data_IF_672542520801
#
_entry.id   IF_672542520801
#
_cell.length_a   1.000
_cell.length_b   1.000
_cell.length_c   1.000
_cell.angle_alpha   90.00
_cell.angle_beta   90.00
_cell.angle_gamma   90.00
#
_symmetry.space_group_name_H-M   'P 1'
#
loop_
_entity.id
_entity.type
_entity.pdbx_description
1 polymer ?
#
# COMPACT_ATOMS: atom_id res chain seq x y z
N UNK A 1 3.55 -9.42 -6.53
CA UNK A 1 3.34 -7.62 -6.76
C UNK A 1 3.35 -6.78 -5.12
N UNK A 2 2.97 -7.20 -4.54
CA UNK A 2 2.49 -6.31 -3.34
C UNK A 2 4.17 -6.25 -2.63
N UNK A 3 5.22 -7.15 -2.67
CA UNK A 3 6.69 -7.06 -2.01
C UNK A 3 7.18 -5.71 -2.77
N UNK A 4 7.13 -5.81 -4.31
CA UNK A 4 7.67 -4.67 -4.82
C UNK A 4 7.34 -2.97 -4.00
N UNK A 5 5.70 -2.75 -3.72
CA UNK A 5 6.01 -1.62 -3.10
C UNK A 5 6.29 -1.18 -1.90
N UNK A 6 6.49 -2.26 -1.22
CA UNK A 6 7.67 -2.06 -0.06
C UNK A 6 9.35 -1.27 -0.38
N UNK A 7 9.52 -1.64 -1.60
CA UNK A 7 10.52 -0.73 -2.30
C UNK A 7 10.39 0.16 -3.03
N UNK A 8 9.28 0.90 -3.27
CA UNK A 8 9.02 1.92 -3.44
C UNK A 8 8.52 2.20 -5.44
N UNK A 9 8.68 0.59 -5.91
CA UNK A 9 8.15 0.29 -7.03
C UNK A 9 6.53 0.78 -7.00
N UNK A 10 6.04 1.51 -8.33
CA UNK A 10 5.04 1.67 -8.64
C UNK A 10 4.01 0.64 -8.88
N UNK A 11 2.79 0.13 -8.49
CA UNK A 11 2.27 -0.77 -8.95
C UNK A 11 0.37 -0.53 -8.81
N UNK A 12 -0.44 -1.50 -9.70
CA UNK A 12 -1.68 -0.32 -9.25
C UNK A 12 -2.38 -1.79 -8.08
N UNK A 13 -1.28 -1.80 -6.77
CA UNK A 13 -2.41 -2.29 -5.98
C UNK A 13 -2.42 -1.28 -4.37
N UNK A 14 -3.05 -1.02 -4.30
CA UNK A 14 -3.24 -0.52 -3.13
C UNK A 14 -3.26 -1.05 -1.61
N UNK A 15 -2.17 -1.45 -0.74
CA UNK A 15 -1.90 -1.64 0.22
C UNK A 15 -3.42 -1.53 1.77
N UNK A 16 -4.10 -2.26 2.00
CA UNK A 16 -4.84 -2.71 2.79
C UNK A 16 -4.35 -2.88 4.27
N UNK A 17 -4.96 -2.96 5.05
CA UNK A 17 -4.52 -4.02 6.44
C UNK A 17 -5.68 -4.03 7.60
N UNK A 18 -5.50 -5.31 8.01
CA UNK A 18 -6.99 -5.79 9.12
C UNK A 18 -6.37 -5.62 10.38
N UNK A 19 -5.17 -4.88 10.82
CA UNK A 19 -4.67 -4.27 12.11
C UNK A 19 -4.92 -2.52 12.14
N UNK A 20 -5.46 -2.07 12.62
CA UNK A 20 -5.48 -0.45 12.83
C UNK A 20 -4.54 -0.50 13.64
N UNK A 21 -3.43 -0.64 14.25
CA UNK A 21 -2.51 0.17 14.80
C UNK A 21 -1.51 -0.12 13.21
N UNK A 22 -0.89 -1.20 12.77
CA UNK A 22 -0.88 -0.42 11.35
C UNK A 22 -1.34 0.08 10.39
N UNK A 23 -2.40 0.67 10.48
CA UNK A 23 -2.87 1.34 9.84
C UNK A 23 -2.20 2.80 10.21
N UNK A 24 -2.98 3.03 11.45
CA UNK A 24 -2.43 4.07 12.07
C UNK A 24 -0.98 4.27 12.11
N UNK A 25 -0.38 3.73 12.12
CA UNK A 25 0.93 3.47 11.53
C UNK A 25 1.60 4.21 10.58
N UNK A 26 0.94 3.65 9.52
CA UNK A 26 0.83 4.83 8.32
C UNK A 26 0.42 5.88 8.06
N UNK A 27 -0.76 6.04 9.06
CA UNK A 27 -1.37 7.79 8.84
C UNK A 27 -0.36 8.09 9.40
N UNK A 28 0.42 7.98 10.43
CA UNK A 28 1.03 8.49 11.77
C UNK A 28 2.29 8.94 11.44
N UNK A 29 3.34 8.06 10.92
CA UNK A 29 4.72 8.12 10.57
C UNK A 29 4.98 8.18 8.81
N UNK A 30 6.12 8.75 9.00
CA UNK A 30 7.14 8.78 7.15
C UNK A 30 8.29 8.17 7.07
N UNK A 31 8.39 7.64 5.69
CA UNK A 31 9.71 7.37 5.81
C UNK A 31 10.87 7.80 5.13
N UNK A 32 11.62 8.03 5.77
CA UNK A 32 12.57 9.50 5.47
C UNK A 32 13.82 8.63 5.43
N UNK A 33 15.25 9.22 4.67
CA UNK A 33 16.30 8.39 4.46
C UNK A 33 16.79 7.30 4.52
N UNK A 34 15.38 5.83 4.43
CA UNK A 34 15.47 4.74 4.68
C UNK A 34 15.18 4.33 6.18
N UNK A 35 14.08 5.40 6.63
CA UNK A 35 14.06 4.83 8.32
C UNK A 35 12.33 5.57 8.34
N UNK A 36 11.83 5.13 9.23
CA UNK A 36 10.76 5.32 10.00
C UNK A 36 10.57 6.36 11.06
N UNK A 37 9.81 7.28 10.92
CA UNK A 37 10.03 8.15 11.72
C UNK A 37 8.46 8.87 11.98
N UNK A 38 8.00 9.25 13.38
CA UNK A 38 6.95 9.88 13.51
C UNK A 38 6.60 11.47 12.34
N UNK A 39 5.44 11.44 12.94
CA UNK A 39 5.40 13.05 11.77
C UNK A 39 5.21 13.96 13.50
N UNK A 40 6.14 15.19 12.85
CA UNK A 40 5.99 16.12 14.00
C UNK A 40 5.20 17.53 13.04
N UNK A 41 4.89 18.17 14.28
CA UNK A 41 4.00 19.72 13.91
C UNK A 41 4.08 20.03 12.39
N UNK A 42 5.95 20.44 12.34
CA UNK A 42 6.05 21.01 10.78
C UNK A 42 5.49 20.08 9.33
N UNK A 43 5.49 18.67 9.65
CA UNK A 43 4.95 17.84 8.35
C UNK A 43 3.07 18.00 8.10
N UNK A 44 2.60 18.27 8.91
CA UNK A 44 1.23 18.93 8.94
C UNK A 44 0.21 19.95 9.27
N UNK A 45 1.21 21.03 9.35
CA UNK A 45 0.96 22.29 9.74
C UNK A 45 1.37 22.59 8.30
N UNK A 46 0.03 22.95 7.53
CA UNK A 46 -0.49 23.70 6.31
C UNK A 46 0.64 24.27 5.65
N UNK A 47 1.70 24.30 4.76
CA UNK A 47 2.75 25.40 4.08
C UNK A 47 1.42 25.38 2.93
N UNK A 48 1.62 26.93 2.99
CA UNK A 48 -0.09 27.79 1.98
C UNK A 48 1.06 28.04 0.80
N UNK A 49 0.71 26.32 0.01
CA UNK A 49 1.22 26.76 -1.19
C UNK A 49 -0.04 26.67 -2.38
N UNK A 50 -0.26 27.83 -2.72
CA UNK A 50 -1.82 27.79 -3.72
C UNK A 50 -2.08 26.91 -4.99
N UNK A 51 -2.27 26.16 -4.52
CA UNK A 51 -2.39 24.94 -5.86
C UNK A 51 -3.55 23.65 -5.92
N UNK A 52 -3.46 22.92 -4.19
CA UNK A 52 -4.18 22.06 -4.27
C UNK A 52 -4.84 22.03 -2.48
N UNK A 53 -5.72 22.21 -2.21
CA UNK A 53 -5.82 22.15 -0.35
C UNK A 53 -5.76 21.02 -0.21
N UNK A 54 -5.02 20.01 -0.23
CA UNK A 54 -4.53 18.86 0.31
C UNK A 54 -4.11 19.09 1.89
N UNK A 55 -5.40 19.06 2.72
CA UNK A 55 -5.65 18.93 4.27
C UNK A 55 -4.66 18.56 4.86
N UNK A 56 -3.13 18.80 5.07
CA UNK A 56 -2.12 17.71 5.34
C UNK A 56 -2.41 17.60 6.68
N UNK A 57 -3.29 18.32 7.51
CA UNK A 57 -3.49 18.20 8.71
C UNK A 57 -4.53 17.18 9.55
N UNK A 58 -4.75 16.02 8.45
CA UNK A 58 -5.70 15.54 8.73
C UNK A 58 -5.33 14.04 8.42
N UNK A 59 -5.34 12.79 9.18
CA UNK A 59 -4.95 11.81 8.24
C UNK A 59 -6.78 10.81 7.87
N UNK A 60 -6.75 9.77 7.00
CA UNK A 60 -7.97 9.92 6.63
C UNK A 60 -7.72 8.03 6.81
N UNK A 61 -8.04 7.46 7.63
CA UNK A 61 -8.25 5.74 7.42
C UNK A 61 -9.70 5.67 6.96
N UNK A 62 -9.43 4.34 5.41
CA UNK A 62 -10.39 3.62 4.97
C UNK A 62 -10.61 2.69 5.38
N UNK A 63 -12.26 2.19 5.71
CA UNK A 63 -12.47 0.79 6.36
C UNK A 63 -13.72 -0.13 5.44
N UNK A 64 -13.60 -0.89 5.01
CA UNK A 64 -14.58 -1.35 4.12
C UNK A 64 -14.73 -2.76 5.22
N UNK A 65 -16.19 -3.13 5.46
CA UNK A 65 -16.89 -3.66 6.01
C UNK A 65 -16.68 -4.95 5.39
N UNK A 66 -16.43 -6.20 6.38
CA UNK A 66 -16.20 -7.57 6.09
C UNK A 66 -17.44 -7.80 5.55
N UNK A 67 -18.76 -7.81 6.07
CA UNK A 67 -20.01 -8.45 5.22
C UNK A 67 -19.99 -7.69 3.90
N UNK A 68 -19.83 -6.25 3.57
CA UNK A 68 -19.78 -5.73 2.13
C UNK A 68 -18.80 -6.45 1.35
N UNK A 69 -17.98 -6.41 1.90
CA UNK A 69 -16.13 -7.03 1.08
C UNK A 69 -17.23 -8.88 0.48
N UNK A 70 -17.18 -9.54 1.43
CA UNK A 70 -17.75 -11.04 1.39
C UNK A 70 -19.16 -11.00 0.64
N UNK A 71 -20.14 -10.10 0.80
CA UNK A 71 -20.95 -9.85 -0.31
C UNK A 71 -20.67 -9.80 -1.91
N UNK A 72 -19.71 -8.71 -2.15
CA UNK A 72 -18.89 -8.45 -3.45
C UNK A 72 -18.21 -10.08 -4.00
N UNK A 73 -17.76 -10.36 -3.15
CA UNK A 73 -17.08 -11.77 -3.60
C UNK A 73 -18.38 -12.58 -3.88
N UNK A 74 -19.37 -12.99 -3.64
CA UNK A 74 -20.22 -13.88 -3.54
C UNK A 74 -21.24 -13.35 -5.04
N UNK A 75 -21.28 -11.73 -5.37
CA UNK A 75 -21.81 -11.50 -6.22
C UNK A 75 -21.46 -11.37 -7.68
N UNK A 76 -19.72 -11.14 -7.54
CA UNK A 76 -19.06 -10.84 -8.72
C UNK A 76 -18.49 -12.01 -9.31
N UNK A 77 -18.49 -12.41 -10.80
CA UNK A 77 -18.20 -13.43 -11.83
C UNK A 77 -16.45 -13.77 -11.75
N UNK A 78 -16.17 -14.96 -11.55
CA UNK A 78 -14.47 -15.39 -11.32
C UNK A 78 -13.64 -14.77 -12.29
N UNK A 79 -14.30 -13.94 -13.29
CA UNK A 79 -13.34 -13.01 -14.60
C UNK A 79 -12.41 -11.85 -13.68
N UNK A 80 -13.44 -11.42 -13.13
CA UNK A 80 -13.17 -9.25 -12.63
C UNK A 80 -12.73 -9.48 -11.52
N UNK A 81 -11.26 -9.65 -11.06
CA UNK A 81 -10.71 -9.42 -9.96
C UNK A 81 -10.20 -8.37 -9.52
N UNK A 82 -10.68 -7.23 -10.48
CA UNK A 82 -10.30 -6.06 -9.99
C UNK A 82 -11.33 -4.80 -9.14
N UNK A 83 -11.04 -4.11 -8.59
CA UNK A 83 -11.41 -3.46 -7.08
C UNK A 83 -11.83 -4.03 -6.39
N UNK A 84 -11.26 -5.48 -6.14
CA UNK A 84 -11.66 -6.48 -4.80
C UNK A 84 -10.50 -6.54 -3.67
N UNK A 85 -11.01 -6.30 -2.80
CA UNK A 85 -9.92 -7.13 -1.64
C UNK A 85 -9.61 -7.88 -1.32
N UNK A 86 -8.90 -8.60 -1.55
CA UNK A 86 -7.74 -9.55 -1.80
C UNK A 86 -6.27 -9.98 -0.97
N UNK A 87 -6.76 -10.99 -0.44
CA UNK A 87 -5.25 -11.44 0.49
C UNK A 87 -4.00 -10.92 -0.10
N UNK A 88 -2.91 -10.46 1.00
CA UNK A 88 -1.71 -10.23 0.30
C UNK A 88 -1.51 -11.78 0.90
N UNK A 89 -0.02 -13.16 0.21
CA UNK A 89 0.60 -13.32 0.18
C UNK A 89 0.04 -15.16 0.35
N UNK A 90 -0.73 -15.16 -1.27
CA UNK A 90 -0.84 -16.65 -1.81
C UNK A 90 0.36 -17.01 -2.19
N UNK A 91 1.13 -17.97 -1.51
CA UNK A 91 2.30 -18.65 -1.60
C UNK A 91 2.05 -19.72 -0.69
N UNK A 92 2.55 -21.02 -0.94
CA UNK A 92 2.44 -22.57 -0.22
C UNK A 92 3.11 -22.61 1.11
N UNK A 93 3.26 -21.28 1.57
CA UNK A 93 3.65 -21.62 3.52
C UNK A 93 2.34 -20.71 3.90
N UNK A 94 2.73 -21.12 5.44
CA UNK A 94 1.75 -20.53 6.21
C UNK A 94 1.68 -18.73 6.44
N UNK A 95 2.36 -18.12 5.96
CA UNK A 95 2.69 -16.51 6.12
C UNK A 95 0.95 -16.01 6.13
N UNK A 96 0.53 -16.46 5.59
CA UNK A 96 -1.14 -15.90 5.48
C UNK A 96 -1.90 -15.40 6.59
N UNK A 97 -1.45 -16.19 7.80
CA UNK A 97 -2.22 -16.11 9.08
C UNK A 97 -1.60 -15.29 10.13
N UNK A 98 -0.32 -14.54 9.41
CA UNK A 98 -0.31 -14.08 10.53
C UNK A 98 0.20 -12.86 9.87
N UNK A 99 -0.58 -12.51 8.56
CA UNK A 99 -0.32 -11.16 8.07
C UNK A 99 -1.45 -10.98 7.65
N UNK A 100 -1.60 -9.94 8.33
CA UNK A 100 -3.13 -8.66 8.44
C UNK A 100 -2.90 -7.86 7.10
N UNK A 101 -2.54 -9.05 6.11
CA UNK A 101 -2.34 -7.87 4.90
C UNK A 101 -3.27 -8.58 3.85
N UNK A 102 -3.95 -7.03 3.01
CA UNK A 102 -4.66 -7.11 1.87
C UNK A 102 -4.35 -5.90 0.89
N UNK A 103 -4.83 -6.47 -0.40
CA UNK A 103 -4.39 -5.46 -1.35
C UNK A 103 -6.00 -5.14 -2.55
N UNK A 104 -5.71 -4.23 -3.11
CA UNK A 104 -6.96 -3.88 -3.66
C UNK A 104 -6.42 -3.53 -5.22
N UNK A 105 -6.55 -4.27 -6.09
CA UNK A 105 -6.05 -4.20 -7.21
C UNK A 105 -6.66 -3.05 -8.45
N UNK A 106 -6.34 -1.97 -8.58
CA UNK A 106 -6.45 -0.65 -9.37
C UNK A 106 -6.42 -0.93 -10.90
N UNK A 107 -7.18 -0.61 -11.28
CA UNK A 107 -7.48 -0.72 -12.69
C UNK A 107 -6.88 0.44 -13.33
N UNK A 108 -7.75 1.71 -13.28
CA UNK A 108 -8.23 2.37 -13.25
C UNK A 108 -7.44 3.96 -12.68
N UNK A 109 -6.30 4.25 -13.04
CA UNK A 109 -4.87 5.84 -12.19
C UNK A 109 -6.17 6.53 -11.60
N UNK A 110 -7.22 7.10 -12.10
CA UNK A 110 -8.34 7.82 -11.74
C UNK A 110 -9.40 7.00 -10.57
N UNK A 111 -9.22 6.36 -9.64
CA UNK A 111 -10.10 5.55 -9.05
C UNK A 111 -9.61 6.47 -7.64
N UNK A 112 -10.22 6.56 -7.30
CA UNK A 112 -10.31 7.87 -5.81
C UNK A 112 -11.18 6.61 -4.46
N UNK A 113 -10.45 6.51 -3.30
CA UNK A 113 -10.68 6.04 -2.37
C UNK A 113 -11.94 7.33 -1.58
N UNK A 114 -11.90 7.75 -2.07
CA UNK A 114 -12.99 9.14 -0.90
C UNK A 114 -14.07 9.49 -1.99
N UNK A 115 -14.04 8.72 -3.31
CA UNK A 115 -15.27 8.79 -3.66
C UNK A 115 -16.01 7.57 -3.82
N UNK A 116 -15.44 6.09 -3.16
CA UNK A 116 -15.99 4.75 -3.24
C UNK A 116 -17.14 4.63 -2.03
N UNK A 117 -18.36 4.49 -2.14
CA UNK A 117 -19.24 4.22 -1.49
C UNK A 117 -19.29 3.25 -0.33
N UNK A 118 -17.93 2.03 -0.78
CA UNK A 118 -17.88 0.58 0.14
C UNK A 118 -16.83 1.45 1.21
N UNK A 119 -16.42 2.49 0.89
CA UNK A 119 -15.37 2.51 2.11
C UNK A 119 -15.90 3.41 2.87
N UNK A 120 -15.80 3.54 4.66
CA UNK A 120 -16.37 4.01 5.44
C UNK A 120 -14.65 4.89 5.59
N UNK A 121 -14.92 6.17 6.42
CA UNK A 121 -13.86 7.35 6.12
C UNK A 121 -13.92 7.90 7.30
N UNK A 122 -12.90 7.77 8.25
CA UNK A 122 -12.35 8.04 9.00
C UNK A 122 -11.28 9.43 9.01
N UNK A 123 -11.89 10.45 10.00
CA UNK A 123 -10.76 11.45 9.83
C UNK A 123 -9.91 11.71 11.00
N UNK A 124 -8.72 11.00 11.45
CA UNK A 124 -7.85 11.75 12.37
C UNK A 124 -7.28 12.67 12.10
N UNK A 125 -7.35 13.76 13.07
CA UNK A 125 -6.33 15.27 13.34
C UNK A 125 -5.28 14.56 14.02
N UNK A 126 -3.64 15.31 13.03
CA UNK A 126 -2.82 14.90 13.52
C UNK A 126 -2.23 15.38 14.62
N UNK A 127 -1.99 14.69 15.37
CA UNK A 127 -1.11 15.34 17.06
C UNK A 127 0.36 14.76 17.24
N UNK A 128 1.40 15.66 17.50
CA UNK A 128 3.03 15.29 17.63
C UNK A 128 2.73 14.19 18.80
N UNK A 129 1.96 14.08 19.79
CA UNK A 129 2.04 13.38 21.07
C UNK A 129 1.58 11.90 20.11
N UNK A 130 0.73 12.05 20.13
CA UNK A 130 -0.24 10.81 19.26
C UNK A 130 0.61 10.05 18.09
N UNK A 131 1.25 10.77 17.30
CA UNK A 131 2.29 10.45 16.12
C UNK A 131 3.21 9.68 16.56
N UNK A 132 3.88 10.29 18.11
CA UNK A 132 5.05 9.93 18.80
C UNK A 132 4.70 8.13 19.61
N UNK A 133 3.12 8.40 19.88
CA UNK A 133 2.87 7.14 20.93
C UNK A 133 2.41 5.63 19.73
N UNK A 134 2.08 6.07 18.72
CA UNK A 134 1.52 5.09 17.47
C UNK A 134 3.47 4.73 16.97
N UNK A 135 4.10 5.42 17.14
CA UNK A 135 5.49 5.36 16.65
C UNK A 135 5.91 4.64 17.44
N UNK A 136 6.32 4.25 18.83
CA UNK A 136 6.64 3.44 19.59
C UNK A 136 6.34 2.07 19.91
N UNK A 137 4.89 2.55 19.91
CA UNK A 137 3.78 1.37 20.54
C UNK A 137 3.99 0.38 19.42
N UNK A 138 4.54 0.83 18.00
CA UNK A 138 4.36 -0.53 16.89
C UNK A 138 6.42 -0.58 17.11
N UNK A 139 7.07 -0.26 17.80
CA UNK A 139 8.12 -0.77 18.24
C UNK A 139 9.12 -0.16 17.28
N UNK A 140 8.89 1.35 16.81
CA UNK A 140 10.03 2.00 15.94
C UNK A 140 9.90 1.59 14.43
N UNK A 141 8.62 0.95 14.09
CA UNK A 141 8.26 0.14 12.99
C UNK A 141 8.55 -1.10 12.72
N UNK A 142 9.51 -1.99 14.01
CA UNK A 142 9.81 -3.11 13.66
C UNK A 142 8.68 -4.10 13.37
N UNK A 143 7.61 -3.97 14.39
CA UNK A 143 6.37 -4.47 14.04
C UNK A 143 5.52 -4.76 12.59
N UNK A 144 5.89 -3.65 11.85
CA UNK A 144 5.17 -3.80 10.30
C UNK A 144 6.12 -4.53 9.75
N UNK A 145 7.67 -4.49 9.79
CA UNK A 145 8.69 -5.51 9.24
C UNK A 145 9.24 -6.74 10.12
N UNK A 146 8.71 -7.31 9.87
CA UNK A 146 9.42 -8.91 10.79
C UNK A 146 11.36 -8.99 10.02
N UNK A 147 11.86 -8.67 11.23
CA UNK A 147 13.07 -8.49 10.83
C UNK A 147 13.67 -10.34 10.44
N UNK A 148 14.32 -9.88 9.29
CA UNK A 148 14.89 -11.16 8.74
C UNK A 148 14.56 -11.90 7.69
N UNK A 149 13.42 -11.85 6.90
CA UNK A 149 13.01 -12.21 5.55
C UNK A 149 13.47 -11.51 4.58
N UNK A 150 14.11 -10.24 4.41
CA UNK A 150 14.12 -9.09 3.69
C UNK A 150 15.93 -9.14 3.25
N UNK A 151 16.39 -9.88 2.46
CA UNK A 151 17.66 -9.77 1.95
C UNK A 151 18.35 -7.96 1.72
N UNK A 152 18.95 -7.36 2.28
CA UNK A 152 19.41 -5.94 1.87
C UNK A 152 19.42 -5.97 0.21
N UNK A 153 18.05 -5.47 -0.43
CA UNK A 153 17.91 -5.73 -2.05
C UNK A 153 17.96 -3.96 -2.60
N UNK A 154 18.13 -3.19 -1.40
CA UNK A 154 17.94 -1.80 -1.23
C UNK A 154 18.52 -1.28 -2.69
N UNK A 155 19.36 -1.24 -2.44
CA UNK A 155 20.78 -1.03 -4.30
C UNK A 155 20.29 -1.70 -5.30
N UNK A 156 19.54 -2.97 -5.46
CA UNK A 156 19.32 -3.68 -6.51
C UNK A 156 17.75 -2.91 -6.63
N UNK A 157 17.02 -2.51 -6.00
CA UNK A 157 15.86 -1.88 -5.87
C UNK A 157 16.22 -0.58 -6.36
N UNK A 158 17.02 0.10 -6.74
CA UNK A 158 17.14 1.89 -6.62
C UNK A 158 17.89 1.62 -8.26
N UNK A 159 18.34 0.64 -8.85
CA UNK A 159 18.67 0.29 -9.80
C UNK A 159 17.72 -0.17 -10.62
N UNK A 160 16.70 -0.75 -10.30
CA UNK A 160 15.19 -1.53 -11.19
C UNK A 160 15.06 0.30 -11.07
N UNK A 161 14.36 0.96 -9.96
CA UNK A 161 13.35 2.32 -10.29
C UNK A 161 14.32 2.81 -11.12
N UNK A 162 15.31 3.35 -11.30
CA UNK A 162 16.17 4.50 -12.13
C UNK A 162 16.53 3.23 -13.40
N UNK A 163 16.50 2.76 -13.68
CA UNK A 163 16.53 2.01 -15.01
C UNK A 163 15.52 2.60 -16.36
N UNK A 164 15.64 3.07 -17.34
CA UNK A 164 15.04 3.40 -18.55
C UNK A 164 15.16 2.34 -19.59
N UNK A 165 16.34 1.71 -19.20
CA UNK A 165 16.73 0.62 -21.05
C UNK A 165 16.59 -0.80 -20.32
N UNK A 166 15.45 -1.13 -21.15
CA UNK A 166 15.40 -2.73 -21.25
C UNK A 166 15.82 -3.79 -22.11
N UNK A 167 16.68 -4.41 -21.77
CA UNK A 167 17.64 -5.26 -22.96
C UNK A 167 16.90 -5.57 -24.08
N UNK A 168 17.21 -5.66 -25.74
CA UNK A 168 15.86 -6.13 -26.94
C UNK A 168 16.30 -7.62 -26.66
N UNK A 169 16.89 -8.51 -26.16
CA UNK A 169 16.47 -9.44 -25.64
C UNK A 169 15.42 -9.73 -24.64
N UNK A 170 15.41 -9.24 -23.25
CA UNK A 170 14.61 -9.12 -22.61
C UNK A 170 13.45 -8.93 -22.86
N UNK A 171 12.98 -7.79 -23.93
CA UNK A 171 11.84 -7.30 -24.45
C UNK A 171 11.24 -8.66 -25.58
N UNK A 172 12.49 -9.09 -26.42
CA UNK A 172 11.72 -9.64 -27.09
C UNK A 172 11.49 -11.03 -26.40
N UNK A 173 11.99 -11.70 -25.48
CA UNK A 173 11.51 -12.78 -24.56
C UNK A 173 10.15 -12.62 -23.95
N UNK A 174 9.89 -11.34 -23.42
CA UNK A 174 8.73 -11.21 -23.05
C UNK A 174 7.30 -11.16 -23.97
N UNK A 175 7.59 -11.03 -24.92
CA UNK A 175 6.90 -10.53 -26.11
C UNK A 175 6.69 -11.27 -26.66
N UNK A 176 7.92 -12.62 -26.61
CA UNK A 176 7.24 -13.43 -27.39
C UNK A 176 6.85 -15.12 -26.82
N UNK A 177 7.22 -14.76 -25.22
CA UNK A 177 6.87 -15.95 -24.39
C UNK A 177 6.18 -15.55 -23.30
N UNK A 178 5.51 -14.67 -23.13
CA UNK A 178 4.31 -14.09 -22.04
C UNK A 178 3.28 -13.78 -22.46
N UNK A 179 3.03 -13.26 -23.83
CA UNK A 179 1.76 -13.12 -24.49
C UNK A 179 0.88 -13.93 -24.59
N UNK A 180 0.75 -14.43 -23.16
CA UNK A 180 -0.87 -14.79 -23.04
C UNK A 180 -2.00 -13.89 -22.42
N UNK A 181 -1.92 -13.05 -22.82
CA UNK A 181 -3.22 -12.60 -22.38
C UNK A 181 -4.47 -12.47 -23.40
N UNK A 182 -5.10 -13.85 -23.43
CA UNK A 182 -6.17 -14.09 -24.51
C UNK A 182 -6.93 -12.75 -24.78
N UNK A 183 -7.44 -12.35 -26.23
CA UNK A 183 -8.55 -11.86 -26.26
C UNK A 183 -9.10 -12.30 -26.10
N UNK A 184 -10.33 -12.07 -24.94
CA UNK A 184 -11.72 -11.98 -24.48
C UNK A 184 -12.14 -10.96 -23.50
#
# INVERSE_FOLDING_TARGET
>A
MALAQHYGIKTPLIDLTSDLKTALFFACCKYENYQWRPMKKKDFVSKQNESAIKNVRYGVLYRSPTEITDMKWALVNDEDITNRIIPIGYQPFMRCSAQYSYAISVKDEAYDLLEDPLFDKFRIEHDEDFCRWIFEEMDCGAKVYLHGDIPKIECYMEKIRNIHTISKKTFEDVILNQWHYSEQ
#
